data_IF_050734370025
#
_entry.id   IF_050734370025
#
_cell.length_a   1.000
_cell.length_b   1.000
_cell.length_c   1.000
_cell.angle_alpha   90.00
_cell.angle_beta   90.00
_cell.angle_gamma   90.00
#
_symmetry.space_group_name_H-M   'P 1'
#
loop_
_entity.id
_entity.type
_entity.pdbx_description
1 polymer ?
#
# COMPACT_ATOMS: atom_id res chain seq x y z
N UNK A 1 6.86 -16.41 -24.51
CA UNK A 1 5.84 -16.69 -23.45
C UNK A 1 5.98 -15.58 -22.76
N UNK A 2 5.07 -14.55 -22.45
CA UNK A 2 4.87 -13.91 -21.31
C UNK A 2 4.26 -14.48 -20.38
N UNK A 3 4.66 -14.96 -19.03
CA UNK A 3 4.57 -15.44 -17.78
C UNK A 3 3.78 -14.49 -17.35
N UNK A 4 2.20 -13.96 -17.71
CA UNK A 4 1.67 -13.44 -17.24
C UNK A 4 1.41 -14.03 -15.31
N UNK A 5 2.44 -13.43 -14.39
CA UNK A 5 1.88 -13.63 -13.01
C UNK A 5 0.99 -13.21 -12.64
N UNK A 6 -0.40 -13.71 -12.69
CA UNK A 6 -1.63 -13.78 -12.20
C UNK A 6 -1.52 -13.64 -10.95
N UNK A 7 -0.89 -12.67 -10.27
CA UNK A 7 -1.00 -12.65 -8.77
C UNK A 7 -2.26 -12.17 -8.24
N UNK A 8 -3.87 -12.99 -8.33
CA UNK A 8 -4.95 -12.49 -7.78
C UNK A 8 -4.90 -13.21 -6.58
N UNK A 9 -3.84 -13.23 -5.37
CA UNK A 9 -3.88 -13.67 -4.42
C UNK A 9 -4.80 -12.08 -3.39
N UNK A 10 -5.13 -12.15 -1.91
CA UNK A 10 -5.73 -11.72 -1.48
C UNK A 10 -4.63 -10.94 -0.73
N UNK A 11 -4.43 -9.74 -0.19
CA UNK A 11 -3.44 -9.02 0.49
C UNK A 11 -3.49 -10.27 1.71
N UNK A 12 -2.40 -10.64 2.20
CA UNK A 12 -2.11 -11.37 4.31
C UNK A 12 -0.96 -10.73 4.57
N UNK A 13 -1.45 -10.42 5.72
CA UNK A 13 -0.73 -9.98 6.82
C UNK A 13 -0.31 -11.18 7.69
N UNK A 14 0.68 -11.03 7.99
CA UNK A 14 1.12 -12.15 9.14
C UNK A 14 1.78 -12.44 10.33
N UNK A 15 1.89 -12.55 11.44
CA UNK A 15 2.56 -12.50 12.26
C UNK A 15 3.22 -13.73 12.91
N UNK A 16 4.54 -14.01 12.70
CA UNK A 16 5.01 -15.58 12.54
C UNK A 16 5.44 -15.56 14.31
N UNK A 17 5.21 -16.89 14.71
CA UNK A 17 5.95 -16.89 16.16
C UNK A 17 6.94 -16.54 16.44
N UNK A 18 7.67 -16.44 15.31
CA UNK A 18 8.97 -15.97 15.99
C UNK A 18 9.29 -14.36 15.85
N UNK A 19 8.25 -14.07 15.85
CA UNK A 19 7.86 -12.37 16.08
C UNK A 19 7.82 -11.54 15.19
N UNK A 20 8.35 -11.89 14.15
CA UNK A 20 8.60 -11.29 12.60
C UNK A 20 7.27 -11.09 11.89
N UNK A 21 6.80 -10.07 11.11
CA UNK A 21 5.76 -9.65 10.48
C UNK A 21 5.87 -10.10 9.12
N UNK A 22 5.31 -10.21 7.97
CA UNK A 22 5.08 -10.90 6.59
C UNK A 22 4.16 -9.89 6.31
N UNK A 23 4.30 -9.36 5.18
CA UNK A 23 2.83 -8.89 3.84
C UNK A 23 2.80 -9.22 2.76
N UNK A 24 2.22 -10.16 2.33
CA UNK A 24 1.97 -10.33 0.88
C UNK A 24 1.05 -9.71 0.29
N UNK A 25 1.86 -9.31 -0.75
CA UNK A 25 1.13 -9.18 -2.48
C UNK A 25 1.56 -9.50 -3.77
N UNK A 26 0.67 -10.58 -4.17
CA UNK A 26 0.90 -11.12 -5.01
C UNK A 26 1.99 -11.98 -4.93
N UNK A 27 3.00 -11.58 -5.98
CA UNK A 27 3.90 -12.39 -5.65
C UNK A 27 5.20 -11.97 -4.72
N UNK A 28 4.83 -10.68 -3.71
CA UNK A 28 6.02 -9.99 -3.55
C UNK A 28 5.17 -10.49 -1.71
N UNK A 29 6.86 -10.63 -0.96
CA UNK A 29 6.70 -11.19 0.38
C UNK A 29 7.62 -10.15 1.28
N UNK A 30 7.07 -9.16 2.32
CA UNK A 30 7.85 -7.83 2.46
C UNK A 30 7.77 -8.62 4.13
N UNK A 31 9.42 -8.90 4.55
CA UNK A 31 9.66 -9.33 5.66
C UNK A 31 10.37 -8.54 6.61
N UNK A 32 9.53 -8.01 7.71
CA UNK A 32 10.00 -6.88 8.87
C UNK A 32 9.87 -8.02 10.15
N UNK A 33 11.40 -7.24 11.31
CA UNK A 33 11.24 -7.56 12.56
C UNK A 33 10.52 -6.64 13.26
N UNK A 34 9.98 -6.44 14.27
CA UNK A 34 9.41 -5.82 15.21
C UNK A 34 9.33 -4.57 14.70
N UNK A 35 10.18 -3.46 15.13
CA UNK A 35 10.80 -1.93 15.23
C UNK A 35 10.15 -1.79 13.41
N UNK A 36 10.56 -1.96 12.41
CA UNK A 36 10.28 -1.79 11.35
C UNK A 36 9.07 -2.05 10.48
N UNK A 37 8.14 -3.51 11.18
CA UNK A 37 6.61 -3.02 11.13
C UNK A 37 6.07 -2.39 12.02
N UNK A 38 6.41 -1.81 12.56
CA UNK A 38 5.65 -0.59 13.96
C UNK A 38 5.57 0.90 12.91
N UNK A 39 6.87 0.88 12.20
CA UNK A 39 6.92 2.28 11.99
C UNK A 39 6.31 2.42 10.10
N UNK A 40 6.07 1.18 9.60
CA UNK A 40 5.42 0.75 8.39
C UNK A 40 4.18 0.85 8.57
N UNK A 41 3.75 0.03 9.95
CA UNK A 41 2.17 -0.19 10.10
C UNK A 41 1.53 1.59 10.63
N UNK A 42 2.39 2.45 11.35
CA UNK A 42 2.22 3.92 11.74
C UNK A 42 2.11 4.74 10.23
N UNK A 43 2.67 3.88 9.35
CA UNK A 43 2.97 5.90 8.30
C UNK A 43 1.54 4.82 7.59
N UNK A 44 1.40 3.72 7.53
CA UNK A 44 0.24 3.22 6.36
C UNK A 44 -1.11 3.58 7.49
N UNK A 45 -0.90 3.64 8.55
CA UNK A 45 -2.12 4.22 9.44
C UNK A 45 -2.36 5.55 8.73
N UNK A 46 -1.49 6.79 9.00
CA UNK A 46 -1.29 7.77 8.63
C UNK A 46 -1.99 8.02 6.93
N UNK A 47 -1.68 7.12 6.13
CA UNK A 47 -1.79 7.38 4.55
C UNK A 47 -3.75 7.05 4.58
N UNK A 48 -3.63 5.95 5.44
CA UNK A 48 -5.51 5.92 5.54
C UNK A 48 -6.35 7.09 6.18
N UNK A 49 -5.90 7.33 7.14
CA UNK A 49 -6.50 8.54 7.37
C UNK A 49 -6.43 9.77 6.52
N UNK A 50 -5.38 10.02 5.82
CA UNK A 50 -5.65 10.56 4.37
C UNK A 50 -7.10 10.73 3.52
N UNK A 51 -6.81 9.48 3.36
CA UNK A 51 -7.55 8.73 2.10
C UNK A 51 -9.03 8.69 2.84
N UNK A 52 -9.25 8.55 3.92
CA UNK A 52 -10.41 8.33 4.42
C UNK A 52 -11.05 9.97 4.99
N UNK A 53 -10.30 10.64 4.92
CA UNK A 53 -10.64 12.20 5.32
C UNK A 53 -10.98 13.08 3.74
N UNK A 54 -10.31 12.09 2.50
CA UNK A 54 -11.02 13.03 1.19
C UNK A 54 -11.91 12.11 0.77
N UNK A 55 -13.08 13.16 0.90
CA UNK A 55 -14.36 12.71 -0.05
C UNK A 55 -14.17 12.12 -1.60
N UNK A 56 -14.90 11.02 -1.60
CA UNK A 56 -14.25 10.34 -3.17
C UNK A 56 -15.38 11.14 -4.40
N UNK A 57 -15.57 12.01 -4.28
CA UNK A 57 -16.36 13.36 -4.98
C UNK A 57 -15.61 14.47 -5.43
N UNK A 58 -14.76 14.99 -4.95
CA UNK A 58 -14.37 16.03 -5.19
C UNK A 58 -13.47 16.14 -6.07
N UNK A 59 -13.34 15.41 -7.73
CA UNK A 59 -13.35 16.06 -8.85
C UNK A 59 -12.69 17.17 -8.90
N UNK A 60 -11.56 17.48 -8.79
CA UNK A 60 -11.06 18.73 -9.56
C UNK A 60 -11.48 19.13 -10.30
N UNK A 61 -12.64 20.24 -9.78
CA UNK A 61 -13.27 21.51 -10.44
C UNK A 61 -12.03 23.16 -10.05
N UNK A 62 -10.82 22.48 -10.48
CA UNK A 62 -10.06 23.96 -10.13
C UNK A 62 -9.19 23.41 -11.03
N UNK A 63 -9.32 24.85 -12.44
CA UNK A 63 -8.40 24.63 -13.30
C UNK A 63 -7.39 23.66 -14.21
N UNK A 64 -7.46 23.38 -14.97
CA UNK A 64 -7.07 23.34 -16.53
C UNK A 64 -5.68 23.85 -15.94
N UNK A 65 -4.82 23.27 -16.15
CA UNK A 65 -3.27 23.42 -16.03
C UNK A 65 -2.18 22.27 -15.93
N UNK A 66 -1.84 22.00 -17.74
CA UNK A 66 -0.90 20.94 -17.60
C UNK A 66 0.19 20.85 -16.60
N UNK A 67 -0.11 20.09 -15.82
CA UNK A 67 1.53 19.47 -15.68
C UNK A 67 1.25 16.96 -15.22
N UNK A 68 2.00 17.14 -15.57
CA UNK A 68 2.07 15.45 -15.65
C UNK A 68 1.94 14.54 -14.19
N UNK A 69 1.14 14.13 -13.88
CA UNK A 69 1.10 13.22 -12.64
C UNK A 69 1.47 11.95 -13.26
N UNK A 70 2.78 11.82 -12.48
CA UNK A 70 3.66 10.37 -12.56
C UNK A 70 3.73 10.51 -10.80
N UNK A 71 3.12 9.49 -10.06
CA UNK A 71 3.40 8.90 -8.88
C UNK A 71 4.71 7.94 -8.44
N UNK A 72 5.39 8.53 -8.01
CA UNK A 72 6.86 7.81 -8.27
C UNK A 72 6.87 7.21 -6.91
#
# INVERSE_FOLDING_TARGET
MEKTLRADGPMKLVLCGCGRLHVTCGPITLHFNREEFLAFADTVGRLAGLVTQQPAGLASSARQGAHTEVCH
#
